data_IF_862786919389
#
_entry.id   IF_862786919389
#
_cell.length_a   1.000
_cell.length_b   1.000
_cell.length_c   1.000
_cell.angle_alpha   90.00
_cell.angle_beta   90.00
_cell.angle_gamma   90.00
#
_symmetry.space_group_name_H-M   'P 1'
#
loop_
_entity.id
_entity.type
_entity.pdbx_description
1 polymer ?
#
# COMPACT_ATOMS: atom_id res chain seq x y z
N UNK A 1 -23.25 34.73 14.82
CA UNK A 1 -22.36 34.19 14.47
C UNK A 1 -22.30 32.53 14.34
N UNK A 2 -22.86 31.83 13.20
CA UNK A 2 -23.46 30.58 13.09
C UNK A 2 -22.21 29.62 13.44
N UNK A 3 -22.40 28.60 14.36
CA UNK A 3 -21.31 27.90 14.90
C UNK A 3 -22.47 26.51 13.75
N UNK A 4 -21.66 27.03 12.44
CA UNK A 4 -21.69 25.29 11.82
C UNK A 4 -21.29 24.58 12.03
N UNK A 5 -22.22 23.52 13.03
CA UNK A 5 -21.60 22.09 13.37
C UNK A 5 -20.83 21.85 11.69
N UNK A 6 -19.47 20.85 12.59
CA UNK A 6 -19.06 20.44 11.40
C UNK A 6 -19.22 19.21 10.41
N UNK A 7 -19.21 19.35 9.05
CA UNK A 7 -20.02 18.18 8.20
C UNK A 7 -19.94 17.01 8.28
N UNK A 8 -20.35 16.33 8.59
CA UNK A 8 -20.70 14.74 8.76
C UNK A 8 -19.44 13.66 8.48
N UNK A 9 -19.15 13.65 9.65
CA UNK A 9 -18.00 12.04 10.43
C UNK A 9 -18.55 11.05 9.75
N UNK A 10 -19.66 10.94 8.80
CA UNK A 10 -19.78 9.28 8.72
C UNK A 10 -19.19 8.88 7.16
N UNK A 11 -17.93 9.33 6.91
CA UNK A 11 -17.45 8.58 5.85
C UNK A 11 -16.06 9.13 6.00
N UNK A 12 -15.18 9.25 6.90
CA UNK A 12 -13.96 9.51 6.90
C UNK A 12 -13.20 7.90 6.94
N UNK A 13 -12.66 7.30 6.19
CA UNK A 13 -11.39 6.66 6.01
C UNK A 13 -10.45 6.65 6.51
N UNK A 14 -9.78 5.56 7.43
CA UNK A 14 -8.44 5.73 7.58
C UNK A 14 -7.30 4.66 7.19
N UNK A 15 -6.17 4.82 7.00
CA UNK A 15 -5.67 4.06 6.27
C UNK A 15 -3.99 4.16 5.79
N UNK A 16 -3.41 4.16 4.63
CA UNK A 16 -2.11 4.38 4.33
C UNK A 16 -2.10 4.95 2.99
N UNK A 17 -1.31 5.89 2.40
CA UNK A 17 -0.98 5.94 0.61
C UNK A 17 -0.07 4.55 0.16
N UNK A 18 -0.56 4.23 -0.90
CA UNK A 18 -0.07 3.39 -1.40
C UNK A 18 0.24 3.38 -3.23
N UNK A 19 1.29 3.09 -3.82
CA UNK A 19 1.25 3.04 -5.27
C UNK A 19 1.02 2.08 -5.95
N UNK A 20 0.33 1.77 -6.13
CA UNK A 20 -0.51 0.64 -7.30
C UNK A 20 0.29 0.43 -8.46
N UNK A 21 0.74 -0.65 -8.88
CA UNK A 21 1.44 -0.94 -10.44
C UNK A 21 0.74 -1.98 -10.93
N UNK A 22 0.49 -1.31 -12.23
CA UNK A 22 -0.37 -2.24 -13.11
C UNK A 22 0.60 -3.28 -13.68
N UNK A 23 0.06 -4.39 -13.43
CA UNK A 23 0.83 -5.45 -14.47
C UNK A 23 0.78 -5.76 -15.56
N UNK A 24 2.21 -5.35 -16.16
CA UNK A 24 2.44 -5.31 -17.28
C UNK A 24 2.81 -4.19 -18.07
N UNK A 25 2.18 -2.93 -17.84
CA UNK A 25 2.48 -1.69 -18.37
C UNK A 25 3.21 -0.81 -17.68
N UNK A 26 4.21 -1.54 -16.81
CA UNK A 26 4.94 -0.65 -15.87
C UNK A 26 4.12 1.06 -15.04
N UNK A 27 2.83 0.99 -15.38
CA UNK A 27 1.88 2.09 -14.71
C UNK A 27 1.68 2.54 -13.32
N UNK A 28 1.69 3.05 -12.50
CA UNK A 28 1.19 3.51 -11.34
C UNK A 28 -0.02 4.15 -10.96
N UNK A 29 -0.58 4.08 -10.35
CA UNK A 29 -1.69 5.07 -9.62
C UNK A 29 -1.63 5.53 -8.29
N UNK A 30 -1.95 6.34 -8.02
CA UNK A 30 -2.09 6.79 -6.57
C UNK A 30 -3.31 6.25 -5.74
N UNK A 31 -3.06 5.71 -4.92
CA UNK A 31 -3.79 4.77 -4.22
C UNK A 31 -3.80 4.82 -3.00
N UNK A 32 -4.74 4.50 -1.84
CA UNK A 32 -5.32 4.39 -0.72
C UNK A 32 -5.57 2.73 0.19
N UNK A 33 -5.21 2.58 0.74
CA UNK A 33 -5.44 0.92 1.69
C UNK A 33 -6.03 1.41 3.18
N UNK A 34 -7.06 1.21 2.80
CA UNK A 34 -7.77 1.41 4.05
C UNK A 34 -7.35 0.08 5.12
N UNK A 35 -6.71 0.83 6.50
CA UNK A 35 -6.57 0.12 7.26
C UNK A 35 -7.21 -0.85 8.30
N UNK A 36 -8.71 -1.54 7.78
CA UNK A 36 -9.27 -2.12 8.38
C UNK A 36 -9.05 -3.44 7.62
N UNK A 37 -8.66 -3.71 6.46
CA UNK A 37 -8.01 -4.31 5.16
C UNK A 37 -6.58 -4.82 5.54
N UNK A 38 -5.78 -3.88 6.39
CA UNK A 38 -4.54 -4.53 6.28
C UNK A 38 -4.63 -5.20 7.93
N UNK A 39 -4.16 -6.16 7.75
CA UNK A 39 -3.68 -7.30 9.50
C UNK A 39 -2.38 -7.75 9.55
N UNK A 40 -2.34 -8.01 10.86
CA UNK A 40 -0.68 -8.54 10.73
C UNK A 40 -0.41 -9.86 10.78
N UNK A 41 0.54 -10.08 9.74
CA UNK A 41 1.19 -11.25 9.20
C UNK A 41 1.80 -12.34 10.06
N UNK A 42 0.86 -13.31 10.29
CA UNK A 42 1.19 -14.43 11.21
C UNK A 42 1.44 -15.66 10.38
N UNK A 43 1.27 -16.00 8.61
CA UNK A 43 1.49 -16.93 8.35
C UNK A 43 2.18 -17.25 7.49
N UNK A 44 3.21 -16.40 7.07
CA UNK A 44 4.05 -16.20 5.51
C UNK A 44 5.66 -16.30 6.18
N UNK A 45 6.25 -17.28 6.21
CA UNK A 45 7.92 -17.16 6.65
C UNK A 45 8.62 -17.30 5.59
N UNK A 46 9.60 -17.08 5.65
CA UNK A 46 10.98 -17.54 4.83
C UNK A 46 12.21 -18.00 5.89
N UNK A 47 12.92 -18.77 5.24
CA UNK A 47 13.93 -19.46 5.94
C UNK A 47 15.37 -18.28 5.67
N UNK A 48 15.96 -17.86 7.14
CA UNK A 48 17.52 -17.40 6.67
C UNK A 48 18.49 -17.70 6.08
N UNK A 49 18.47 -19.30 6.03
CA UNK A 49 19.33 -20.10 5.95
C UNK A 49 18.80 -20.90 4.41
N UNK A 50 18.04 -21.29 4.12
CA UNK A 50 17.36 -21.79 2.54
C UNK A 50 17.09 -21.13 1.77
N UNK A 51 16.42 -19.69 2.27
CA UNK A 51 15.41 -18.95 1.52
C UNK A 51 13.83 -19.81 1.31
N UNK A 52 13.71 -20.91 1.68
CA UNK A 52 12.53 -21.47 1.51
C UNK A 52 11.28 -21.16 2.23
N UNK A 53 10.02 -20.69 1.28
CA UNK A 53 8.99 -20.03 1.54
C UNK A 53 8.05 -21.02 2.26
N UNK A 54 7.58 -20.82 3.39
CA UNK A 54 6.71 -21.41 4.11
C UNK A 54 5.54 -20.58 3.87
N UNK A 55 3.92 -21.03 3.59
CA UNK A 55 2.94 -20.31 3.90
C UNK A 55 1.65 -21.30 4.91
N UNK A 56 1.90 -21.10 6.32
CA UNK A 56 1.54 -21.69 7.27
C UNK A 56 -0.53 -21.93 7.25
N UNK A 57 -0.81 -21.27 6.38
CA UNK A 57 -2.56 -21.18 5.94
C UNK A 57 -2.40 -22.89 5.02
N UNK A 58 -1.86 -22.55 3.69
CA UNK A 58 -1.81 -23.39 2.68
C UNK A 58 -0.88 -25.09 3.48
N UNK A 59 0.29 -24.85 4.25
CA UNK A 59 1.45 -25.89 4.18
C UNK A 59 1.31 -25.93 5.98
N UNK A 60 -0.06 -26.27 6.65
CA UNK A 60 0.22 -26.25 7.95
C UNK A 60 1.32 -26.79 9.01
N UNK A 61 1.37 -28.44 8.01
CA UNK A 61 2.44 -29.33 8.44
C UNK A 61 4.06 -28.72 8.69
N UNK A 62 4.03 -28.15 8.20
CA UNK A 62 5.81 -26.90 7.80
C UNK A 62 6.09 -26.71 6.53
N UNK A 63 6.98 -26.02 6.52
CA UNK A 63 7.80 -25.81 4.87
C UNK A 63 8.14 -27.13 4.04
N UNK A 64 7.25 -27.76 3.25
CA UNK A 64 7.98 -28.70 2.23
C UNK A 64 9.51 -29.05 2.37
N UNK A 65 10.07 -30.00 2.53
CA UNK A 65 11.62 -30.67 2.69
C UNK A 65 11.24 -30.32 1.11
N UNK A 66 11.80 -29.80 0.38
CA UNK A 66 12.13 -30.17 -1.58
C UNK A 66 12.92 -31.12 -1.34
N UNK A 67 12.60 -32.23 -2.11
CA UNK A 67 12.95 -32.84 -2.69
C UNK A 67 13.27 -32.84 -3.97
N UNK A 68 14.74 -32.23 -3.73
CA UNK A 68 15.22 -31.94 -4.98
C UNK A 68 17.09 -33.30 -4.41
N UNK A 69 16.88 -34.41 -5.38
CA UNK A 69 18.36 -34.94 -5.45
C UNK A 69 19.48 -34.31 -5.50
N UNK A 70 19.37 -33.13 -5.75
CA UNK A 70 20.90 -32.29 -6.21
C UNK A 70 21.53 -32.24 -4.63
N UNK A 71 22.39 -32.50 -5.19
CA UNK A 71 24.11 -32.84 -3.92
C UNK A 71 24.29 -31.44 -3.66
N UNK A 72 23.98 -30.12 -4.54
CA UNK A 72 24.59 -28.93 -4.45
C UNK A 72 23.54 -27.47 -3.70
N UNK A 73 22.01 -28.55 -3.00
CA UNK A 73 21.31 -27.48 -2.67
C UNK A 73 21.44 -26.88 -1.07
N UNK A 74 21.31 -25.73 -1.31
CA UNK A 74 21.36 -24.86 0.31
C UNK A 74 20.11 -24.94 0.95
N UNK A 75 19.92 -26.35 0.98
CA UNK A 75 18.51 -26.86 1.57
C UNK A 75 18.46 -26.99 3.54
N UNK A 76 17.95 -26.55 4.33
CA UNK A 76 17.82 -26.65 5.54
C UNK A 76 17.47 -28.57 5.44
N UNK A 77 17.71 -29.05 6.49
CA UNK A 77 16.66 -29.96 7.26
C UNK A 77 15.39 -29.76 7.47
N UNK A 78 14.60 -30.59 7.77
CA UNK A 78 12.97 -30.08 8.07
C UNK A 78 12.44 -29.89 9.31
N UNK A 79 13.87 -29.76 10.40
CA UNK A 79 13.51 -29.35 11.49
C UNK A 79 14.75 -28.32 12.17
N UNK A 80 15.22 -27.72 10.84
CA UNK A 80 16.98 -26.87 11.22
C UNK A 80 16.28 -25.35 10.51
N UNK A 81 15.43 -25.22 9.92
CA UNK A 81 14.76 -23.94 9.43
C UNK A 81 14.91 -22.63 10.58
N UNK A 82 15.46 -21.87 9.78
CA UNK A 82 15.47 -20.70 10.79
C UNK A 82 14.86 -19.76 10.15
N UNK A 83 13.11 -19.83 10.16
CA UNK A 83 12.09 -18.97 10.13
C UNK A 83 11.78 -17.65 10.40
N UNK A 84 11.69 -16.67 9.70
CA UNK A 84 11.63 -15.16 9.93
C UNK A 84 10.36 -14.75 8.94
N UNK A 85 9.19 -13.87 9.74
CA UNK A 85 7.94 -13.51 8.39
C UNK A 85 8.52 -12.90 7.30
N UNK A 86 7.88 -13.40 6.33
CA UNK A 86 8.37 -12.37 5.05
C UNK A 86 8.00 -11.11 5.24
N UNK A 87 6.76 -11.10 5.61
CA UNK A 87 6.57 -9.31 6.09
C UNK A 87 6.14 -9.63 7.12
N UNK A 88 5.66 -7.97 7.82
CA UNK A 88 4.79 -7.94 9.16
C UNK A 88 2.94 -8.02 9.04
N UNK A 89 2.94 -7.68 7.91
CA UNK A 89 1.51 -7.25 7.82
C UNK A 89 0.88 -8.25 6.32
N UNK A 90 -0.18 -8.49 5.97
CA UNK A 90 -1.17 -8.52 5.11
C UNK A 90 -2.42 -7.93 4.48
N UNK A 91 -2.10 -7.41 3.52
CA UNK A 91 -3.00 -6.12 2.91
C UNK A 91 -4.02 -6.72 2.08
N UNK A 92 -5.24 -7.03 2.16
CA UNK A 92 -6.59 -7.25 1.38
C UNK A 92 -6.40 -6.12 0.34
N UNK A 93 -5.83 -6.15 -0.83
CA UNK A 93 -5.65 -5.73 -2.09
C UNK A 93 -7.18 -5.02 -2.32
N UNK A 94 -8.09 -6.51 -2.59
CA UNK A 94 -9.43 -6.29 -3.33
C UNK A 94 -10.55 -6.00 -2.86
N UNK A 95 -10.48 -5.61 -1.01
CA UNK A 95 -11.66 -5.12 -0.40
C UNK A 95 -11.27 -3.76 0.09
N UNK A 96 -9.22 -3.49 0.18
CA UNK A 96 -9.20 -2.07 0.84
C UNK A 96 -8.60 -1.17 0.27
N UNK A 97 -8.59 -1.12 -1.54
CA UNK A 97 -8.01 -0.67 -2.11
C UNK A 97 -8.31 0.30 -2.97
N UNK A 98 -8.26 1.52 -2.34
CA UNK A 98 -9.14 2.66 -3.35
C UNK A 98 -8.18 3.81 -4.61
N UNK A 99 -8.12 3.58 -5.78
CA UNK A 99 -7.44 4.68 -6.48
C UNK A 99 -8.09 6.06 -6.27
N UNK A 100 -7.46 6.69 -5.92
CA UNK A 100 -7.56 8.65 -5.87
C UNK A 100 -8.31 9.01 -6.97
N UNK A 101 -9.18 9.74 -6.77
CA UNK A 101 -9.98 10.39 -7.58
C UNK A 101 -9.92 12.20 -7.56
N UNK A 102 -10.49 12.80 -8.48
CA UNK A 102 -10.87 13.95 -8.45
C UNK A 102 -11.54 14.69 -7.74
N UNK A 103 -11.90 15.73 -6.83
CA UNK A 103 -12.53 15.94 -5.81
C UNK A 103 -12.58 15.32 -4.31
N UNK A 104 -11.86 13.94 -4.05
CA UNK A 104 -11.84 13.38 -2.78
C UNK A 104 -10.47 14.53 -2.23
N UNK A 105 -11.13 14.79 -0.61
CA UNK A 105 -10.56 15.29 0.46
C UNK A 105 -9.52 14.35 0.81
N UNK A 106 -8.12 14.19 1.13
CA UNK A 106 -7.40 13.95 2.02
C UNK A 106 -6.41 14.64 2.40
N UNK A 107 -6.35 14.23 3.93
CA UNK A 107 -5.12 14.64 4.58
C UNK A 107 -4.04 13.25 5.03
N UNK A 108 -3.13 13.75 4.88
CA UNK A 108 -1.48 13.13 5.16
C UNK A 108 -0.84 13.55 6.37
N UNK A 109 -0.52 12.20 7.28
CA UNK A 109 0.53 12.72 8.13
C UNK A 109 1.61 12.17 8.21
N UNK A 110 2.50 12.54 9.19
CA UNK A 110 3.96 11.95 9.24
C UNK A 110 3.59 11.27 9.94
N UNK A 111 4.51 10.11 9.31
CA UNK A 111 5.18 8.50 9.81
C UNK A 111 5.52 8.80 11.43
N UNK A 112 6.23 10.01 12.21
CA UNK A 112 6.88 10.03 13.11
C UNK A 112 6.32 10.92 13.75
N UNK A 113 4.91 11.59 13.63
CA UNK A 113 4.21 12.37 14.34
C UNK A 113 2.66 12.39 13.99
N UNK A 114 1.95 11.52 14.52
CA UNK A 114 0.58 11.46 14.21
C UNK A 114 -0.12 12.76 14.06
N UNK A 115 0.41 13.69 14.87
CA UNK A 115 -0.99 15.10 14.80
C UNK A 115 0.05 16.36 13.86
N UNK A 116 1.11 15.69 13.38
CA UNK A 116 2.03 16.78 12.05
C UNK A 116 0.78 16.50 10.61
N UNK A 117 0.60 17.54 10.58
CA UNK A 117 -0.29 17.07 8.62
C UNK A 117 0.84 17.43 7.84
N UNK A 118 0.93 16.53 7.00
CA UNK A 118 2.30 16.84 6.07
C UNK A 118 1.69 17.29 4.85
N UNK A 119 0.71 17.47 4.56
CA UNK A 119 -0.56 17.88 3.53
C UNK A 119 -2.07 17.76 3.73
N UNK A 120 -3.22 18.88 3.02
CA UNK A 120 -4.36 18.32 3.20
C UNK A 120 -5.02 19.26 2.16
N UNK A 121 -5.84 18.64 1.28
CA UNK A 121 -6.59 18.90 0.66
C UNK A 121 -7.56 18.41 -0.62
N UNK A 122 -8.21 18.79 -0.96
CA UNK A 122 -8.86 18.24 -2.18
C UNK A 122 -7.90 17.49 -3.57
N UNK A 123 -7.89 16.51 -3.41
CA UNK A 123 -7.39 15.87 -5.31
C UNK A 123 -7.99 16.40 -6.45
N UNK A 124 -6.93 16.82 -7.02
CA UNK A 124 -6.71 17.64 -8.67
C UNK A 124 -5.54 17.12 -9.37
N UNK A 125 -5.80 15.75 -10.06
CA UNK A 125 -5.28 15.30 -11.03
C UNK A 125 -4.99 15.35 -12.42
N UNK A 126 -3.19 16.04 -12.28
CA UNK A 126 -3.27 16.16 -14.15
C UNK A 126 -2.64 14.95 -14.59
N UNK A 127 -3.52 14.38 -15.42
CA UNK A 127 -3.45 13.40 -15.72
C UNK A 127 -1.74 13.31 -17.03
N UNK A 128 -1.51 12.08 -17.14
CA UNK A 128 -0.20 11.79 -18.04
C UNK A 128 -0.42 11.60 -19.16
N UNK A 129 -0.01 11.19 -20.24
CA UNK A 129 -0.22 10.11 -21.65
C UNK A 129 0.53 9.04 -21.49
N UNK A 130 -0.06 7.78 -21.76
CA UNK A 130 0.98 6.46 -21.36
C UNK A 130 1.86 6.83 -21.73
N UNK A 131 2.86 5.68 -21.13
CA UNK A 131 4.51 5.79 -21.25
C UNK A 131 5.42 6.98 -21.27
N UNK A 132 4.66 7.68 -20.36
CA UNK A 132 5.70 8.94 -20.01
C UNK A 132 5.88 8.55 -18.55
N UNK A 133 7.63 8.92 -19.05
CA UNK A 133 8.46 8.39 -17.32
C UNK A 133 8.54 9.71 -16.51
N UNK A 134 8.08 9.78 -15.96
CA UNK A 134 8.05 10.58 -14.61
C UNK A 134 8.83 10.57 -13.52
N UNK A 135 8.95 9.86 -12.52
CA UNK A 135 9.25 9.85 -11.08
C UNK A 135 10.18 8.77 -10.56
N UNK A 136 11.59 9.23 -10.43
CA UNK A 136 11.95 8.04 -9.73
C UNK A 136 12.53 6.77 -10.99
N UNK A 137 12.10 6.66 -12.18
CA UNK A 137 11.75 5.55 -13.22
C UNK A 137 10.85 4.90 -13.44
N UNK A 138 9.67 5.33 -12.35
CA UNK A 138 8.20 4.96 -12.70
C UNK A 138 7.62 5.59 -13.46
N UNK A 139 6.82 4.80 -14.28
CA UNK A 139 5.10 5.53 -15.12
C UNK A 139 4.40 5.39 -14.41
N UNK A 140 3.86 6.70 -14.55
CA UNK A 140 2.55 7.11 -13.58
C UNK A 140 1.54 7.76 -14.32
N UNK A 141 0.14 7.61 -13.93
CA UNK A 141 -0.74 8.18 -14.68
C UNK A 141 -1.11 9.52 -14.41
N UNK A 142 -1.10 10.54 -13.22
CA UNK A 142 -1.11 11.59 -13.02
C UNK A 142 -0.48 12.38 -11.83
N UNK A 143 -0.04 13.60 -11.50
CA UNK A 143 0.19 14.02 -10.80
C UNK A 143 -0.96 14.93 -10.02
N UNK A 144 -0.68 15.55 -8.59
CA UNK A 144 -1.43 16.32 -7.97
C UNK A 144 -1.16 17.84 -8.34
N UNK A 145 -2.28 18.54 -8.88
CA UNK A 145 -1.90 19.67 -9.13
C UNK A 145 -1.21 20.83 -7.82
N UNK A 146 -0.63 21.69 -7.89
CA UNK A 146 -0.45 22.52 -7.41
C UNK A 146 0.52 21.78 -6.26
N UNK A 147 1.38 20.37 -6.32
CA UNK A 147 2.13 19.85 -5.19
C UNK A 147 3.70 19.55 -6.23
N UNK A 148 4.61 19.70 -5.64
CA UNK A 148 5.64 18.96 -5.80
C UNK A 148 5.74 17.61 -6.58
N UNK A 149 5.86 17.28 -7.27
CA UNK A 149 5.68 15.59 -8.12
C UNK A 149 6.72 14.43 -6.87
N UNK A 150 7.81 15.00 -6.31
CA UNK A 150 9.00 13.92 -6.18
C UNK A 150 8.21 14.15 -4.12
N UNK A 151 7.35 15.37 -4.04
CA UNK A 151 6.95 15.29 -2.24
C UNK A 151 5.72 14.40 -2.60
N UNK A 152 5.04 14.77 -3.72
CA UNK A 152 3.99 13.89 -3.82
C UNK A 152 4.04 12.75 -4.03
N UNK A 153 4.96 11.97 -4.97
CA UNK A 153 5.35 10.40 -4.93
C UNK A 153 5.75 9.79 -3.58
N UNK A 154 6.42 10.58 -2.67
CA UNK A 154 7.47 10.41 -1.49
C UNK A 154 6.52 10.19 -0.56
N UNK A 155 5.08 10.60 -0.27
CA UNK A 155 4.28 10.24 0.37
C UNK A 155 3.40 8.69 -0.08
N UNK A 156 3.30 8.25 -0.90
CA UNK A 156 2.84 7.13 -1.45
C UNK A 156 4.26 6.09 -0.86
N UNK A 157 5.16 5.81 -1.64
CA UNK A 157 6.68 5.41 -1.19
C UNK A 157 7.06 5.05 -0.28
N UNK A 158 6.45 6.35 0.68
CA UNK A 158 6.46 6.17 2.46
C UNK A 158 5.33 5.20 3.49
N UNK A 159 4.19 5.17 2.44
CA UNK A 159 3.14 4.26 2.81
C UNK A 159 2.68 5.46 4.14
N UNK A 160 2.60 6.92 4.00
CA UNK A 160 2.18 7.80 4.45
C UNK A 160 0.60 7.86 5.52
N UNK A 161 0.78 7.66 6.80
CA UNK A 161 -0.79 7.68 7.92
C UNK A 161 -1.39 8.64 6.90
N UNK A 162 -2.62 8.41 6.25
CA UNK A 162 -3.71 9.11 6.03
C UNK A 162 -5.51 8.85 6.08
N UNK A 163 -5.93 10.25 6.05
CA UNK A 163 -7.44 10.18 6.08
C UNK A 163 -8.03 10.49 5.15
N UNK A 164 -8.86 9.82 4.42
CA UNK A 164 -9.19 9.94 3.05
C UNK A 164 -11.18 10.32 3.35
N UNK A 165 -11.61 11.13 2.54
CA UNK A 165 -13.15 11.51 2.29
C UNK A 165 -13.38 11.48 0.95
N UNK A 166 -13.87 10.03 0.41
CA UNK A 166 -14.16 10.19 -0.77
C UNK A 166 -15.04 11.04 -1.23
N UNK A 167 -14.62 11.48 -2.63
CA UNK A 167 -16.33 12.52 -3.20
C UNK A 167 -17.10 11.39 -3.70
N UNK A 168 -18.41 11.54 -3.18
CA UNK A 168 -19.85 10.84 -3.43
C UNK A 168 -20.50 11.75 -4.63
N UNK A 169 -20.33 11.81 -5.67
CA UNK A 169 -21.36 12.15 -6.77
C UNK A 169 -22.77 12.46 -6.26
N UNK A 170 -23.27 13.05 -5.91
CA UNK A 170 -25.23 13.00 -5.53
C UNK A 170 -25.31 12.69 -6.95
N UNK A 171 -25.81 11.80 -7.31
CA UNK A 171 -26.72 11.43 -8.40
C UNK A 171 -27.92 12.45 -8.15
N UNK A 172 -28.56 13.35 -9.17
CA UNK A 172 -29.33 14.69 -8.85
C UNK A 172 -30.35 14.15 -9.99
#
# INVERSE_FOLDING_TARGET
MDKRAPANSANVLEGVLELLLETGTEGGYWAFQDKKHITKNTTIFTCKKCHCYWDKTRDPNGPSANLSDDKNSHLCEKDKHELILVCSEDWDYEKGLYILKNEDHLTIYSKRDSKKILWSGKISLKQHSSFTKHIFGLWIHADQKGVNKKTWANYFLKHCPTKLVPFKKTTT
#
